data_IF_570700004664
#
_entry.id   IF_570700004664
#
_cell.length_a   1.000
_cell.length_b   1.000
_cell.length_c   1.000
_cell.angle_alpha   90.00
_cell.angle_beta   90.00
_cell.angle_gamma   90.00
#
_symmetry.space_group_name_H-M   'P 1'
#
loop_
_entity.id
_entity.type
_entity.pdbx_description
1 polymer ?
#
# COMPACT_ATOMS: atom_id res chain seq x y z
N UNK A 1 -3.65 17.59 -1.66
CA UNK A 1 -3.11 15.86 -1.09
C UNK A 1 -2.51 15.60 -0.65
N UNK A 2 -2.25 14.35 0.31
CA UNK A 2 -0.42 14.27 1.46
C UNK A 2 -0.21 13.91 0.59
N UNK A 3 -0.04 13.46 -0.80
CA UNK A 3 0.85 12.82 -1.66
C UNK A 3 1.87 14.20 -1.81
N UNK A 4 1.01 15.42 -2.47
CA UNK A 4 1.71 17.07 -2.93
C UNK A 4 2.48 17.45 -1.47
N UNK A 5 1.93 17.27 -0.19
CA UNK A 5 2.51 17.57 1.07
C UNK A 5 3.89 17.13 1.38
N UNK A 6 3.69 15.48 0.86
CA UNK A 6 4.91 14.71 1.06
C UNK A 6 5.86 14.60 0.32
N UNK A 7 5.39 14.90 -1.38
CA UNK A 7 6.80 15.07 -2.16
C UNK A 7 7.32 16.59 -2.02
N UNK A 8 7.04 17.20 -1.66
CA UNK A 8 7.85 18.49 -0.70
C UNK A 8 8.83 18.84 0.34
N UNK A 9 9.00 17.39 0.99
CA UNK A 9 9.41 17.20 1.89
C UNK A 9 10.65 15.82 1.76
N UNK A 10 9.81 14.55 0.53
CA UNK A 10 10.73 13.62 0.26
C UNK A 10 10.42 13.50 -1.08
N UNK A 11 11.23 14.71 -1.92
CA UNK A 11 11.01 14.48 -3.37
C UNK A 11 11.61 13.34 -4.04
N UNK A 12 12.83 12.73 -3.62
CA UNK A 12 14.03 11.39 -4.42
C UNK A 12 12.89 10.00 -4.00
N UNK A 13 11.45 9.73 -3.93
CA UNK A 13 10.88 8.60 -3.67
C UNK A 13 9.83 8.95 -5.12
N UNK A 14 9.47 7.65 -5.44
CA UNK A 14 8.80 7.44 -6.38
C UNK A 14 6.82 8.00 -5.83
N UNK A 15 6.28 8.52 -6.60
CA UNK A 15 4.56 8.93 -6.25
C UNK A 15 3.76 8.31 -7.62
N UNK A 16 2.93 7.52 -7.06
CA UNK A 16 2.14 7.13 -8.06
C UNK A 16 0.72 7.70 -7.80
N UNK A 17 0.00 8.05 -8.34
CA UNK A 17 -1.74 8.46 -8.37
C UNK A 17 -2.67 7.88 -8.25
N UNK A 18 -1.76 6.01 -8.27
CA UNK A 18 -2.93 5.22 -8.18
C UNK A 18 -2.49 3.89 -7.16
N UNK A 19 -2.93 3.56 -6.62
CA UNK A 19 -2.43 2.81 -5.51
C UNK A 19 -2.16 1.51 -6.06
N UNK A 20 -2.90 0.82 -7.05
CA UNK A 20 -2.18 -0.63 -8.27
C UNK A 20 -0.70 -0.37 -8.82
N UNK A 21 -0.94 1.15 -9.46
CA UNK A 21 0.51 1.46 -9.87
C UNK A 21 1.82 1.36 -8.75
N UNK A 22 1.84 1.39 -7.74
CA UNK A 22 2.42 1.64 -6.89
C UNK A 22 3.30 0.13 -6.24
N UNK A 23 1.87 -0.67 -6.71
CA UNK A 23 1.91 -1.86 -6.24
C UNK A 23 2.74 -3.10 -7.08
N UNK A 24 2.89 -2.38 -8.28
CA UNK A 24 3.67 -3.14 -9.83
C UNK A 24 4.94 -3.11 -9.24
N UNK A 25 5.25 -5.04 -9.35
CA UNK A 25 6.72 -5.27 -8.80
C UNK A 25 7.18 -4.90 -7.47
N UNK A 26 6.41 -4.56 -7.06
CA UNK A 26 7.02 -4.24 -5.53
C UNK A 26 7.45 -5.71 -4.72
N UNK A 27 8.32 -5.53 -3.60
CA UNK A 27 8.90 -6.76 -3.20
C UNK A 27 7.74 -6.86 -1.58
N UNK A 28 7.08 -5.64 -1.25
CA UNK A 28 6.68 -5.96 0.05
C UNK A 28 5.47 -4.41 0.44
N UNK A 29 4.13 -4.48 0.63
CA UNK A 29 3.15 -3.19 0.90
C UNK A 29 3.36 -2.91 2.21
N UNK A 30 3.55 -1.50 2.50
CA UNK A 30 3.32 -0.65 4.11
C UNK A 30 1.81 -0.37 3.82
N UNK A 31 1.19 -0.57 4.62
CA UNK A 31 -0.01 0.19 4.29
C UNK A 31 -0.03 1.50 6.28
N UNK A 32 -0.01 2.46 5.59
CA UNK A 32 0.07 3.86 6.89
C UNK A 32 -1.09 4.60 7.12
N UNK A 33 -2.32 4.52 5.99
CA UNK A 33 -3.51 5.31 6.49
C UNK A 33 -4.35 4.77 5.89
N UNK A 34 -5.77 5.01 6.86
CA UNK A 34 -7.10 4.08 6.90
C UNK A 34 -8.11 4.70 5.67
N UNK A 35 -7.77 5.02 4.59
CA UNK A 35 -8.56 5.42 3.70
C UNK A 35 -9.11 4.33 2.89
N UNK A 36 -10.41 4.94 2.42
CA UNK A 36 -11.43 4.39 1.57
C UNK A 36 -10.62 3.47 0.26
N UNK A 37 -10.00 4.01 0.02
CA UNK A 37 -9.23 3.69 -1.15
C UNK A 37 -8.30 2.56 -1.33
N UNK A 38 -7.79 2.14 -0.08
CA UNK A 38 -7.15 1.42 0.79
C UNK A 38 -7.90 -0.11 0.77
N UNK A 39 -9.21 0.47 1.47
CA UNK A 39 -9.99 -0.99 1.95
C UNK A 39 -10.59 -1.93 1.12
N UNK A 40 -10.07 -1.20 0.03
CA UNK A 40 -11.46 -1.61 -1.65
C UNK A 40 -10.15 -2.39 -2.61
N UNK A 41 -8.66 -2.69 -2.20
CA UNK A 41 -7.32 -3.33 -2.77
C UNK A 41 -7.41 -4.91 -2.10
N UNK A 42 -7.57 -5.94 -3.28
CA UNK A 42 -7.89 -7.36 -3.08
C UNK A 42 -6.83 -7.44 -4.24
N UNK A 43 -7.10 -7.67 -5.62
CA UNK A 43 -6.82 -8.44 -6.90
C UNK A 43 -5.40 -7.73 -7.29
N UNK A 44 -5.18 -6.35 -6.89
CA UNK A 44 -3.90 -5.55 -6.87
C UNK A 44 -2.58 -5.83 -6.50
N UNK A 45 -2.82 -6.47 -5.43
CA UNK A 45 -2.10 -7.24 -4.80
C UNK A 45 -1.07 -8.35 -5.62
N UNK A 46 -1.90 -8.76 -6.59
CA UNK A 46 -1.04 -9.80 -7.28
C UNK A 46 0.23 -9.41 -8.45
N UNK A 47 -0.03 -8.29 -8.57
CA UNK A 47 0.67 -7.65 -9.40
C UNK A 47 2.15 -7.18 -8.38
N UNK A 48 1.97 -7.67 -7.23
CA UNK A 48 3.50 -7.29 -6.59
C UNK A 48 4.44 -8.23 -6.79
N UNK A 49 5.41 -8.66 -6.61
CA UNK A 49 6.59 -9.68 -7.00
C UNK A 49 6.58 -10.36 -5.54
N UNK A 50 6.95 -9.61 -4.26
CA UNK A 50 6.33 -10.18 -3.17
C UNK A 50 4.76 -10.42 -2.94
N UNK A 51 4.40 -11.13 -2.13
CA UNK A 51 3.18 -10.74 -1.50
C UNK A 51 3.17 -10.35 -0.07
N UNK A 52 3.86 -9.63 0.74
CA UNK A 52 3.82 -9.66 2.25
C UNK A 52 3.50 -8.40 2.20
N UNK A 53 2.06 -7.86 3.03
CA UNK A 53 1.15 -6.96 2.87
C UNK A 53 1.76 -6.24 4.88
N UNK A 54 1.22 -5.32 4.82
CA UNK A 54 1.90 -5.27 6.38
C UNK A 54 0.65 -4.26 6.43
N UNK A 55 0.09 -4.71 7.75
CA UNK A 55 -0.69 -3.29 7.91
C UNK A 55 -1.15 -2.78 9.31
N UNK A 56 -0.28 -1.23 8.96
CA UNK A 56 -0.31 -0.45 10.01
C UNK A 56 -1.81 0.22 11.06
N UNK A 57 -2.79 -0.13 9.96
CA UNK A 57 -4.23 0.18 10.30
C UNK A 57 -5.48 -0.47 10.21
N UNK A 58 -5.14 -1.95 10.07
CA UNK A 58 -6.04 -2.95 10.02
C UNK A 58 -7.98 -2.95 9.25
N UNK A 59 -6.92 -2.41 7.98
CA UNK A 59 -7.69 -1.95 7.09
C UNK A 59 -8.06 -2.77 5.83
N UNK A 60 -7.12 -3.48 5.55
CA UNK A 60 -6.87 -4.67 4.39
C UNK A 60 -7.86 -5.65 4.33
N UNK A 61 -8.33 -6.32 3.68
CA UNK A 61 -9.30 -7.80 3.56
C UNK A 61 -8.59 -8.67 2.20
N UNK A 62 -7.84 -8.41 1.86
CA UNK A 62 -7.63 -9.34 0.67
C UNK A 62 -6.87 -10.32 0.94
N UNK A 63 -7.36 -11.06 -0.33
CA UNK A 63 -6.88 -12.42 0.06
C UNK A 63 -5.63 -13.04 -0.67
N UNK A 64 -5.36 -14.26 -0.33
CA UNK A 64 -3.98 -14.49 -0.85
C UNK A 64 -2.88 -13.81 -1.15
N UNK A 65 -2.51 -13.26 -0.06
CA UNK A 65 -1.36 -12.27 0.54
C UNK A 65 -1.00 -13.20 1.68
N UNK A 66 0.37 -12.69 2.20
CA UNK A 66 1.50 -13.01 3.30
C UNK A 66 0.84 -11.11 4.29
N UNK A 67 -0.41 -11.59 5.08
CA UNK A 67 -0.63 -10.78 6.23
C UNK A 67 0.15 -10.29 6.99
N UNK A 68 0.87 -9.38 7.40
CA UNK A 68 0.96 -8.86 8.74
C UNK A 68 0.52 -7.28 9.05
N UNK A 69 0.50 -7.31 10.71
CA UNK A 69 0.12 -6.06 10.99
C UNK A 69 0.75 -5.66 12.63
N UNK A 70 1.07 -4.21 12.29
CA UNK A 70 2.13 -3.95 13.51
C UNK A 70 1.82 -3.55 14.37
N UNK A 71 0.13 -3.70 15.19
CA UNK A 71 -0.43 -2.41 15.97
C UNK A 71 -1.87 -3.28 16.95
N UNK A 72 -1.97 -4.64 16.62
CA UNK A 72 -2.81 -5.45 17.71
C UNK A 72 -2.48 -5.64 19.02
#
# INVERSE_FOLDING_TARGET
MASENMKRIFPAIEYSSKASDALKDADACLVMTEWDEFKDLDSEFQKMKGKTVIDGRRIIKAKNIDYEGLCW
#
